data_IF_916406831883
#
_entry.id   IF_916406831883
#
_cell.length_a   1.000
_cell.length_b   1.000
_cell.length_c   1.000
_cell.angle_alpha   90.00
_cell.angle_beta   90.00
_cell.angle_gamma   90.00
#
_symmetry.space_group_name_H-M   'P 1'
#
loop_
_entity.id
_entity.type
_entity.pdbx_description
1 polymer ?
#
# COMPACT_ATOMS: atom_id res chain seq x y z
N UNK A 1 -24.79 -19.18 8.95
CA UNK A 1 -24.28 -19.67 7.00
C UNK A 1 -25.10 -20.10 6.27
N UNK A 2 -24.58 -19.42 4.82
CA UNK A 2 -25.51 -19.22 4.00
C UNK A 2 -25.86 -20.91 3.14
N UNK A 3 -26.45 -21.63 2.89
CA UNK A 3 -26.42 -22.84 2.83
C UNK A 3 -25.72 -23.86 1.65
N UNK A 4 -24.96 -24.56 2.14
CA UNK A 4 -24.53 -25.33 0.84
C UNK A 4 -25.69 -26.24 0.50
N UNK A 5 -25.40 -26.81 -0.74
CA UNK A 5 -26.36 -27.82 -1.56
C UNK A 5 -25.93 -29.40 -0.46
N UNK A 6 -26.75 -30.13 -0.33
CA UNK A 6 -26.59 -31.52 0.57
C UNK A 6 -27.01 -32.08 -1.09
N UNK A 7 -27.89 -32.26 -2.01
CA UNK A 7 -27.91 -33.53 -2.73
C UNK A 7 -27.63 -33.15 -4.22
N UNK A 8 -27.17 -31.65 -4.32
CA UNK A 8 -27.38 -30.68 -6.10
C UNK A 8 -25.71 -30.56 -5.67
N UNK A 9 -25.78 -29.93 -7.00
CA UNK A 9 -24.85 -29.31 -7.68
C UNK A 9 -24.63 -28.05 -7.52
N UNK A 10 -25.28 -27.49 -6.69
CA UNK A 10 -25.79 -25.36 -6.24
C UNK A 10 -25.91 -25.34 -7.21
N UNK A 11 -26.53 -25.39 -8.57
CA UNK A 11 -26.99 -24.63 -9.85
C UNK A 11 -28.53 -24.22 -9.43
N UNK A 12 -28.42 -23.25 -9.82
CA UNK A 12 -29.78 -22.48 -9.83
C UNK A 12 -31.18 -23.21 -10.77
N UNK A 13 -30.95 -24.08 -10.71
CA UNK A 13 -31.88 -24.69 -11.95
C UNK A 13 -32.86 -25.80 -11.09
N UNK A 14 -34.02 -25.79 -11.86
CA UNK A 14 -35.10 -27.01 -11.93
C UNK A 14 -34.64 -28.44 -11.40
N UNK A 15 -33.57 -28.59 -12.28
CA UNK A 15 -32.79 -29.90 -12.02
C UNK A 15 -31.81 -30.42 -10.87
N UNK A 16 -31.21 -29.76 -10.50
CA UNK A 16 -30.61 -28.80 -8.87
C UNK A 16 -31.28 -29.51 -7.69
N UNK A 17 -33.04 -28.21 -7.86
CA UNK A 17 -33.88 -28.01 -6.80
C UNK A 17 -34.32 -29.64 -7.17
N UNK A 18 -34.55 -30.70 -8.03
CA UNK A 18 -35.09 -31.81 -8.09
C UNK A 18 -34.42 -32.90 -7.28
N UNK A 19 -33.40 -33.06 -7.62
CA UNK A 19 -31.89 -33.22 -7.09
C UNK A 19 -31.85 -33.11 -5.48
N UNK A 20 -32.32 -31.99 -5.08
CA UNK A 20 -31.83 -31.82 -3.79
C UNK A 20 -33.04 -31.52 -2.78
N UNK A 21 -34.31 -31.91 -3.49
CA UNK A 21 -35.42 -32.09 -3.34
C UNK A 21 -35.48 -33.71 -3.06
N UNK A 22 -34.95 -34.62 -3.61
CA UNK A 22 -35.07 -35.74 -3.51
C UNK A 22 -36.11 -36.22 -4.66
N UNK A 23 -36.55 -35.41 -5.35
CA UNK A 23 -37.71 -35.60 -6.60
C UNK A 23 -37.56 -35.72 -7.90
N UNK A 24 -37.92 -36.18 -8.91
CA UNK A 24 -38.12 -36.09 -10.35
C UNK A 24 -38.29 -34.72 -10.42
N UNK A 25 -38.06 -34.33 -11.34
CA UNK A 25 -38.18 -32.96 -11.97
C UNK A 25 -39.83 -33.14 -12.86
N UNK A 26 -40.19 -33.97 -13.36
CA UNK A 26 -41.82 -34.23 -13.97
C UNK A 26 -42.85 -33.65 -12.46
N UNK A 27 -42.08 -34.45 -11.05
CA UNK A 27 -43.24 -33.84 -10.21
C UNK A 27 -42.97 -32.45 -10.00
N UNK A 28 -41.87 -31.97 -10.30
CA UNK A 28 -42.02 -30.01 -10.10
C UNK A 28 -42.60 -29.42 -10.83
N UNK A 29 -42.89 -29.75 -12.11
CA UNK A 29 -43.29 -29.46 -13.48
C UNK A 29 -45.27 -29.76 -12.91
N UNK A 30 -45.70 -30.84 -12.64
CA UNK A 30 -46.78 -31.41 -13.13
C UNK A 30 -47.56 -31.49 -11.48
N UNK A 31 -46.63 -31.70 -10.16
CA UNK A 31 -47.73 -31.90 -9.16
C UNK A 31 -47.11 -31.01 -8.37
N UNK A 32 -46.17 -30.35 -8.07
CA UNK A 32 -45.57 -29.35 -7.00
C UNK A 32 -45.11 -27.93 -7.83
N UNK A 33 -45.76 -27.93 -8.23
CA UNK A 33 -45.59 -26.65 -9.33
C UNK A 33 -45.57 -25.20 -8.55
N UNK A 34 -45.77 -25.24 -7.25
CA UNK A 34 -45.62 -24.28 -6.21
C UNK A 34 -44.59 -24.29 -5.76
N UNK A 35 -43.48 -24.96 -5.49
CA UNK A 35 -42.72 -25.32 -5.46
C UNK A 35 -41.22 -24.79 -6.40
N UNK A 36 -41.44 -25.01 -7.50
CA UNK A 36 -40.98 -24.27 -8.53
C UNK A 36 -41.29 -23.35 -8.83
N UNK A 37 -42.30 -22.79 -8.66
CA UNK A 37 -42.94 -21.24 -8.51
C UNK A 37 -41.48 -20.30 -7.51
N UNK A 38 -41.91 -20.58 -6.40
CA UNK A 38 -40.94 -20.22 -5.28
C UNK A 38 -39.67 -20.24 -5.19
N UNK A 39 -39.06 -21.35 -5.54
CA UNK A 39 -37.39 -21.51 -6.09
C UNK A 39 -37.44 -20.29 -7.14
N UNK A 40 -38.15 -19.89 -8.73
CA UNK A 40 -37.88 -18.47 -9.17
C UNK A 40 -37.81 -17.65 -8.60
N UNK A 41 -39.04 -17.39 -8.01
CA UNK A 41 -39.44 -16.03 -7.30
C UNK A 41 -37.96 -15.60 -6.60
N UNK A 42 -37.36 -16.74 -5.95
CA UNK A 42 -36.74 -16.82 -4.78
C UNK A 42 -35.08 -16.60 -5.58
N UNK A 43 -34.56 -17.25 -6.58
CA UNK A 43 -33.59 -17.36 -7.81
C UNK A 43 -33.57 -16.04 -8.28
N UNK A 44 -35.27 -15.11 -8.64
CA UNK A 44 -35.29 -13.68 -9.26
C UNK A 44 -35.24 -12.71 -8.37
N UNK A 45 -35.42 -12.66 -6.95
CA UNK A 45 -35.15 -11.84 -5.91
C UNK A 45 -33.81 -11.72 -5.66
N UNK A 46 -33.15 -13.08 -5.37
CA UNK A 46 -31.08 -12.99 -5.74
C UNK A 46 -30.43 -12.20 -6.74
N UNK A 47 -31.01 -12.74 -7.88
CA UNK A 47 -30.58 -12.18 -8.96
C UNK A 47 -31.07 -10.83 -9.68
N UNK A 48 -32.36 -10.33 -9.01
CA UNK A 48 -31.88 -8.38 -9.04
C UNK A 48 -30.71 -7.98 -8.55
N UNK A 49 -30.09 -7.77 -9.37
CA UNK A 49 -28.81 -7.10 -9.60
C UNK A 49 -29.31 -5.58 -9.06
N UNK A 50 -28.98 -4.85 -8.32
CA UNK A 50 -29.39 -3.63 -7.98
C UNK A 50 -29.58 -3.14 -9.26
N UNK A 51 -29.86 -2.32 -9.52
CA UNK A 51 -29.51 -1.71 -11.60
C UNK A 51 -28.59 -0.44 -11.28
N UNK A 52 -27.44 -0.85 -11.89
CA UNK A 52 -25.98 0.02 -11.44
C UNK A 52 -25.80 -0.26 -10.20
N UNK A 53 -24.27 0.36 -9.97
CA UNK A 53 -23.68 0.38 -8.66
C UNK A 53 -24.22 1.37 -8.46
N UNK A 54 -24.81 1.57 -6.57
CA UNK A 54 -25.54 2.39 -6.28
C UNK A 54 -24.43 4.16 -6.10
N UNK A 55 -25.01 4.32 -6.39
CA UNK A 55 -24.19 6.16 -6.38
C UNK A 55 -23.21 6.28 -5.53
N UNK A 56 -23.61 5.66 -4.23
CA UNK A 56 -22.76 6.06 -2.86
C UNK A 56 -21.78 5.48 -3.49
N UNK A 57 -21.57 3.84 -3.69
CA UNK A 57 -20.75 3.15 -4.18
C UNK A 57 -19.79 4.22 -4.84
N UNK A 58 -19.92 4.50 -6.03
CA UNK A 58 -19.48 5.61 -7.40
C UNK A 58 -18.62 6.52 -6.52
N UNK A 59 -19.52 7.08 -5.67
CA UNK A 59 -18.83 8.17 -4.84
C UNK A 59 -17.93 8.15 -4.00
N UNK A 60 -17.93 7.02 -3.15
CA UNK A 60 -16.66 6.30 -2.41
C UNK A 60 -15.32 5.87 -3.63
N UNK A 61 -15.91 5.02 -4.11
CA UNK A 61 -14.81 5.02 -5.19
C UNK A 61 -13.72 6.18 -6.20
N UNK A 62 -14.61 6.99 -6.30
CA UNK A 62 -14.07 8.51 -7.09
C UNK A 62 -13.22 9.38 -5.11
N UNK A 63 -14.06 9.41 -4.17
CA UNK A 63 -12.74 9.79 -3.11
C UNK A 63 -11.90 9.03 -2.59
N UNK A 64 -12.06 7.79 -2.68
CA UNK A 64 -10.66 7.12 -2.93
C UNK A 64 -9.50 6.83 -3.47
N UNK A 65 -9.96 7.43 -4.86
CA UNK A 65 -9.16 7.64 -6.17
C UNK A 65 -8.66 8.94 -5.79
N UNK A 66 -9.10 9.57 -5.05
CA UNK A 66 -8.47 11.33 -5.21
C UNK A 66 -7.51 11.13 -4.00
N UNK A 67 -8.13 10.74 -2.44
CA UNK A 67 -7.24 10.27 -1.46
C UNK A 67 -5.77 9.21 -1.31
N UNK A 68 -6.05 8.57 -2.60
CA UNK A 68 -5.03 7.97 -3.17
C UNK A 68 -3.92 8.59 -3.79
N UNK A 69 -4.55 9.33 -4.78
CA UNK A 69 -3.73 10.29 -5.79
C UNK A 69 -3.15 11.36 -4.63
N UNK A 70 -3.74 11.78 -3.82
CA UNK A 70 -3.01 12.73 -2.42
C UNK A 70 -2.10 12.02 -1.98
N UNK A 71 -1.88 11.00 -1.49
CA UNK A 71 -1.55 10.15 -0.75
C UNK A 71 0.23 10.33 -1.45
N UNK A 72 -0.22 9.83 -2.93
CA UNK A 72 1.01 9.24 -3.57
C UNK A 72 2.01 10.57 -4.01
N UNK A 73 1.19 12.06 -4.43
CA UNK A 73 2.03 13.07 -4.56
C UNK A 73 2.62 13.47 -3.22
N UNK A 74 1.88 13.55 -2.08
CA UNK A 74 2.54 13.94 -1.04
C UNK A 74 4.26 12.37 -0.73
N UNK A 75 3.63 11.44 -0.66
CA UNK A 75 4.95 10.26 -0.76
C UNK A 75 6.22 10.67 -1.79
N UNK A 76 5.81 10.86 -2.76
CA UNK A 76 6.45 11.64 -4.19
C UNK A 76 7.35 12.90 -3.67
N UNK A 77 6.46 13.51 -2.65
CA UNK A 77 7.72 14.88 -2.70
C UNK A 77 8.01 14.87 -1.61
N UNK A 78 8.33 13.83 -0.25
CA UNK A 78 8.68 13.31 0.72
C UNK A 78 9.93 12.99 0.38
N UNK A 79 10.24 12.28 -0.76
CA UNK A 79 10.95 11.38 -1.53
C UNK A 79 12.27 12.35 -2.06
N UNK A 80 11.14 13.32 -2.86
CA UNK A 80 12.63 14.31 -3.15
C UNK A 80 13.37 14.83 -1.90
N UNK A 81 12.23 15.36 -1.15
CA UNK A 81 12.61 16.18 0.02
C UNK A 81 13.81 15.02 0.49
N UNK A 82 13.83 14.35 0.93
CA UNK A 82 14.99 13.34 1.42
C UNK A 82 15.86 12.82 0.57
N UNK A 83 16.14 13.00 -0.60
CA UNK A 83 17.08 12.70 -0.62
C UNK A 83 17.95 14.42 -1.50
N UNK A 84 17.23 15.22 -1.60
CA UNK A 84 18.18 16.89 -1.03
C UNK A 84 18.64 16.84 0.08
N UNK A 85 18.19 16.35 1.31
CA UNK A 85 18.55 16.43 2.32
C UNK A 85 19.69 15.65 2.00
N UNK A 86 19.50 14.10 2.45
CA UNK A 86 20.84 13.69 2.02
C UNK A 86 21.72 13.94 1.21
N UNK A 87 21.77 14.47 0.02
CA UNK A 87 22.99 15.14 -0.69
C UNK A 87 23.51 16.15 0.11
N UNK A 88 22.62 17.35 0.33
CA UNK A 88 23.45 18.03 1.49
C UNK A 88 23.82 17.67 2.52
N UNK A 89 23.66 16.59 3.46
CA UNK A 89 24.28 16.13 4.53
C UNK A 89 25.90 15.63 4.17
N UNK A 90 25.96 14.72 2.99
CA UNK A 90 26.98 13.93 1.99
C UNK A 90 27.97 15.56 1.75
N UNK A 91 27.64 16.32 1.33
CA UNK A 91 28.31 17.59 0.88
C UNK A 91 29.08 18.05 2.05
N UNK A 92 28.21 18.49 2.94
CA UNK A 92 28.49 18.61 4.63
C UNK A 92 29.32 17.89 5.37
N UNK A 93 29.39 16.91 4.95
CA UNK A 93 30.21 15.86 5.88
C UNK A 93 31.66 15.47 4.96
N UNK A 94 31.74 15.70 3.83
CA UNK A 94 32.75 15.97 2.66
C UNK A 94 33.88 17.40 3.77
N UNK A 95 33.02 18.71 3.72
CA UNK A 95 33.43 19.85 3.80
C UNK A 95 34.09 19.99 5.26
N UNK A 96 33.49 19.12 5.94
CA UNK A 96 33.60 19.43 7.68
C UNK A 96 35.06 18.25 7.88
N UNK A 97 35.14 17.32 7.21
CA UNK A 97 36.54 16.30 6.58
C UNK A 97 37.60 17.06 6.43
N UNK A 98 37.41 18.01 5.47
CA UNK A 98 38.32 18.73 4.80
C UNK A 98 38.95 20.03 5.96
N UNK A 99 37.74 20.43 6.72
CA UNK A 99 38.31 21.65 7.53
C UNK A 99 39.13 21.10 8.69
N UNK A 100 38.69 19.98 9.04
CA UNK A 100 39.31 19.07 10.07
C UNK A 100 40.43 18.65 10.12
N UNK A 101 40.78 18.28 8.83
CA UNK A 101 42.02 17.74 8.06
C UNK A 101 42.79 19.13 8.18
N UNK A 102 42.64 20.47 7.43
CA UNK A 102 43.35 21.27 7.35
C UNK A 102 43.39 21.88 8.59
N UNK A 103 42.52 21.90 9.46
CA UNK A 103 42.95 22.43 11.15
C UNK A 103 43.94 21.69 11.85
N UNK A 104 43.78 20.40 11.85
CA UNK A 104 45.03 19.23 12.23
C UNK A 104 46.56 19.64 11.96
N UNK A 105 46.47 19.73 10.51
CA UNK A 105 47.54 19.87 9.68
C UNK A 105 48.39 21.76 9.93
N UNK A 106 47.46 22.77 10.13
CA UNK A 106 47.98 23.80 11.15
C UNK A 106 48.34 23.86 12.31
N UNK A 107 47.54 22.79 13.04
CA UNK A 107 47.89 22.65 14.59
C UNK A 107 49.58 22.25 15.05
N UNK A 108 50.04 20.90 13.84
CA UNK A 108 51.09 20.52 13.68
C UNK A 108 51.99 21.65 12.90
N UNK A 109 51.75 22.61 12.17
CA UNK A 109 52.92 23.47 11.75
C UNK A 109 53.01 24.36 12.88
N UNK A 110 52.18 24.75 13.88
CA UNK A 110 52.43 25.80 14.65
C UNK A 110 52.86 25.27 15.73
N UNK A 111 52.91 23.84 16.28
CA UNK A 111 53.77 22.58 17.20
C UNK A 111 54.96 23.07 16.57
N UNK A 112 55.46 22.63 15.52
CA UNK A 112 56.82 22.41 15.08
C UNK A 112 56.78 23.79 14.90
N UNK A 113 56.50 25.36 14.49
CA UNK A 113 57.15 26.29 14.48
C UNK A 113 57.44 26.64 15.88
N UNK A 114 56.68 26.48 17.16
CA UNK A 114 57.05 26.20 18.72
C UNK A 114 58.49 25.50 18.92
N UNK A 115 58.24 24.66 17.92
CA UNK A 115 59.85 23.55 19.06
C UNK A 115 61.21 24.03 18.49
N UNK A 116 61.01 24.88 16.99
CA UNK A 116 62.19 25.71 16.66
C UNK A 116 63.44 26.70 17.99
N UNK A 117 63.83 25.88 18.58
CA UNK A 117 64.42 26.95 19.59
C UNK A 117 65.37 27.95 18.79
N UNK A 118 64.70 28.79 19.85
CA UNK A 118 65.54 30.43 19.39
C UNK A 118 66.89 30.57 19.36
N UNK A 119 67.54 30.40 17.99
CA UNK A 119 68.76 30.37 18.05
C UNK A 119 69.60 31.62 18.29
N UNK A 120 68.97 32.65 18.70
CA UNK A 120 69.79 34.31 18.42
C UNK A 120 69.85 34.03 20.60
N UNK A 121 69.87 33.44 21.32
CA UNK A 121 70.17 32.89 22.12
C UNK A 121 71.45 32.93 23.01
N UNK A 122 72.43 32.54 21.34
CA UNK A 122 73.70 32.32 21.83
C UNK A 122 74.82 33.01 21.43
N UNK A 123 74.15 34.49 20.92
CA UNK A 123 74.89 35.41 20.57
C UNK A 123 75.47 36.74 21.44
N UNK A 124 74.78 36.63 22.79
CA UNK A 124 75.44 37.26 23.70
C UNK A 124 75.83 36.61 25.21
N UNK A 125 77.31 36.23 25.00
CA UNK A 125 77.78 36.25 26.37
C UNK A 125 79.71 36.36 25.87
#
# INVERSE_FOLDING_TARGET
MIGAPLHSDGKLTIVSLAAEAGLRRNKLTHKHTGLKDLFYALVKARDSVPDAMPETARARAVKHQQDLARVCAERDDLRTQTQLLTRIVQVLEIENHRLKKTNRDLERQLADRAAVPDLNRRRRS
#
